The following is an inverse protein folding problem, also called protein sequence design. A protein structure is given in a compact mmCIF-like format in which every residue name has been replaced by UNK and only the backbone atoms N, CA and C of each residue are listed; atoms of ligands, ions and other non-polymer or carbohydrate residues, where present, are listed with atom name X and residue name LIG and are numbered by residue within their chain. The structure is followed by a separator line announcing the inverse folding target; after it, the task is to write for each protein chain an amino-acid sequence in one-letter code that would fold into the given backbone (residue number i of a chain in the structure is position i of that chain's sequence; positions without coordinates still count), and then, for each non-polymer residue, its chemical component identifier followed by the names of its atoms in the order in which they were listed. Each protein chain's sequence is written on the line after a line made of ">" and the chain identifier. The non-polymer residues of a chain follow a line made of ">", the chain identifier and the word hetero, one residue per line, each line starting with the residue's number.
data_IF_476151876305
#
_entry.id   IF_476151876305
#
_cell.length_a   1.000
_cell.length_b   1.000
_cell.length_c   1.000
_cell.angle_alpha   90.00
_cell.angle_beta   90.00
_cell.angle_gamma   90.00
#
_symmetry.space_group_name_H-M   'P 1'
#
loop_
_entity.id
_entity.type
_entity.pdbx_description
1 polymer ?
#
# COMPACT_ATOMS: atom_id res chain seq x y z
N UNK A 1 1.83 17.06 21.60
CA UNK A 1 0.92 17.13 20.42
C UNK A 1 0.78 16.58 19.46
N UNK A 2 -0.41 15.21 19.27
CA UNK A 2 -0.29 13.87 18.15
C UNK A 2 -0.76 15.07 16.72
N UNK A 3 0.26 15.01 15.96
CA UNK A 3 0.46 15.44 14.57
C UNK A 3 -0.69 14.45 13.72
N UNK A 4 -1.40 14.89 13.44
CA UNK A 4 -2.78 14.20 12.89
C UNK A 4 -2.47 14.69 11.32
N UNK A 5 -2.97 13.27 11.03
CA UNK A 5 -2.78 12.84 9.35
C UNK A 5 -3.75 14.16 8.47
N UNK A 6 -3.74 15.24 9.20
CA UNK A 6 -5.05 16.44 8.56
C UNK A 6 -4.21 17.43 7.80
N UNK A 7 -4.02 17.62 6.41
CA UNK A 7 -3.38 18.57 5.55
C UNK A 7 -4.35 19.65 5.67
N UNK A 8 -4.62 20.40 6.33
CA UNK A 8 -5.52 21.32 6.40
C UNK A 8 -5.33 22.22 5.06
N UNK A 9 -4.48 22.54 4.91
CA UNK A 9 -4.59 23.55 3.57
C UNK A 9 -5.43 22.61 2.12
N UNK A 10 -5.01 21.45 2.05
CA UNK A 10 -5.07 20.87 0.67
C UNK A 10 -6.95 20.86 1.16
N UNK A 11 -7.75 20.26 2.40
CA UNK A 11 -9.06 19.33 3.08
C UNK A 11 -9.76 20.86 3.04
N UNK A 12 -9.31 22.42 3.09
CA UNK A 12 -9.84 23.02 3.01
C UNK A 12 -10.57 23.89 1.49
N UNK A 13 -9.93 22.53 0.72
CA UNK A 13 -10.37 23.02 -1.06
C UNK A 13 -11.85 22.12 -1.36
N UNK A 14 -12.42 21.13 -0.10
CA UNK A 14 -13.18 19.99 -0.80
C UNK A 14 -14.73 20.74 -1.01
N UNK A 15 -14.98 21.99 -0.23
CA UNK A 15 -16.18 22.46 -0.78
C UNK A 15 -16.37 22.85 -2.33
N UNK A 16 -14.86 23.75 -2.80
CA UNK A 16 -14.85 24.14 -3.96
C UNK A 16 -14.89 22.80 -4.62
N UNK A 17 -14.30 21.66 -4.54
CA UNK A 17 -14.33 20.77 -5.66
C UNK A 17 -15.70 20.34 -5.61
N UNK A 18 -16.64 20.24 -4.35
CA UNK A 18 -17.94 19.79 -4.95
C UNK A 18 -19.11 20.54 -5.34
N UNK A 19 -18.38 21.83 -5.73
CA UNK A 19 -18.98 23.13 -6.21
C UNK A 19 -18.76 22.67 -7.94
N UNK A 20 -17.53 22.71 -8.10
CA UNK A 20 -17.36 22.14 -9.41
C UNK A 20 -17.20 20.94 -10.15
N UNK A 21 -17.78 20.22 -9.15
CA UNK A 21 -18.49 18.54 -10.00
C UNK A 21 -19.45 18.90 -10.26
N UNK A 22 -20.46 20.20 -9.41
CA UNK A 22 -22.24 20.09 -9.40
C UNK A 22 -22.05 20.86 -10.81
N UNK A 23 -21.29 21.88 -10.92
CA UNK A 23 -21.38 22.77 -12.70
C UNK A 23 -20.59 21.92 -13.46
N UNK A 24 -19.82 21.04 -13.70
CA UNK A 24 -19.65 20.37 -14.42
C UNK A 24 -20.72 19.78 -14.87
N UNK A 25 -21.19 18.76 -14.31
CA UNK A 25 -22.68 17.69 -14.03
C UNK A 25 -23.93 18.60 -14.89
N UNK A 26 -23.82 19.76 -14.31
CA UNK A 26 -24.78 21.08 -15.02
C UNK A 26 -24.62 21.26 -16.70
N UNK A 27 -22.94 20.78 -16.93
CA UNK A 27 -22.86 21.65 -18.47
C UNK A 27 -21.48 22.46 -18.54
N UNK A 28 -21.44 23.03 -16.92
CA UNK A 28 -19.91 24.01 -17.64
C UNK A 28 -19.27 23.73 -18.44
N UNK A 29 -19.16 24.53 -19.68
CA UNK A 29 -17.64 23.82 -20.26
C UNK A 29 -16.37 24.31 -19.66
N UNK A 30 -16.31 25.07 -18.86
CA UNK A 30 -14.74 25.67 -18.31
C UNK A 30 -14.50 24.19 -16.47
N UNK A 31 -15.46 24.36 -16.06
CA UNK A 31 -15.64 22.95 -15.14
C UNK A 31 -15.18 21.52 -15.77
N UNK A 32 -16.04 21.51 -17.05
CA UNK A 32 -15.94 19.89 -17.73
C UNK A 32 -14.58 19.76 -17.94
N UNK A 33 -13.84 20.62 -19.17
CA UNK A 33 -12.34 20.80 -19.06
C UNK A 33 -11.60 20.87 -18.44
N UNK A 34 -11.96 21.14 -16.95
CA UNK A 34 -10.82 20.77 -15.73
C UNK A 34 -10.92 19.69 -15.28
N UNK A 35 -12.31 19.11 -15.08
CA UNK A 35 -12.52 17.44 -15.36
C UNK A 35 -11.26 16.80 -16.36
N UNK A 36 -11.37 17.15 -17.22
CA UNK A 36 -10.74 16.38 -18.17
C UNK A 36 -9.54 16.72 -18.06
N UNK A 37 -9.35 17.70 -17.53
CA UNK A 37 -7.50 17.69 -17.49
C UNK A 37 -7.15 17.37 -16.17
N UNK A 38 -7.70 16.60 -15.17
CA UNK A 38 -7.33 16.05 -14.18
C UNK A 38 -7.37 14.55 -14.07
N UNK A 39 -8.56 14.09 -14.93
CA UNK A 39 -8.54 12.89 -15.68
C UNK A 39 -7.51 12.56 -16.52
N UNK A 40 -6.74 13.12 -17.26
CA UNK A 40 -5.96 13.03 -17.75
C UNK A 40 -4.37 13.03 -17.45
N UNK A 41 -4.57 13.82 -16.35
CA UNK A 41 -3.25 13.56 -15.05
C UNK A 41 -3.53 12.55 -14.62
N UNK A 42 -4.25 11.89 -14.11
CA UNK A 42 -4.64 11.05 -13.46
C UNK A 42 -4.24 9.47 -14.13
N UNK A 43 -4.96 9.42 -15.09
CA UNK A 43 -4.49 8.50 -15.86
C UNK A 43 -3.41 8.30 -16.43
N UNK A 44 -2.36 9.24 -16.74
CA UNK A 44 -0.78 9.20 -16.74
C UNK A 44 -0.08 9.00 -15.86
N UNK A 45 -0.48 9.46 -14.53
CA UNK A 45 -0.11 8.50 -13.23
C UNK A 45 -0.48 6.89 -12.83
N UNK A 46 -1.77 6.85 -12.90
CA UNK A 46 -2.08 5.47 -12.62
C UNK A 46 -1.40 4.47 -14.15
N UNK A 47 -0.92 5.06 -15.84
CA UNK A 47 -0.19 3.99 -16.88
C UNK A 47 1.32 3.96 -16.22
N UNK A 48 1.60 5.06 -15.40
CA UNK A 48 3.34 5.38 -14.72
C UNK A 48 3.61 3.76 -13.37
N UNK A 49 2.31 4.17 -12.83
CA UNK A 49 2.46 3.06 -11.84
C UNK A 49 2.41 1.87 -12.50
N UNK A 50 1.96 1.16 -13.49
CA UNK A 50 1.63 0.16 -14.39
C UNK A 50 3.69 -0.48 -14.54
N UNK A 51 4.33 0.30 -15.09
CA UNK A 51 5.37 0.12 -15.22
C UNK A 51 6.44 0.06 -14.45
N UNK A 52 6.52 0.84 -13.76
CA UNK A 52 7.05 1.22 -11.97
C UNK A 52 7.00 -0.20 -11.22
N UNK A 53 6.11 -0.92 -11.30
CA UNK A 53 5.72 -1.84 -10.59
C UNK A 53 5.82 -3.05 -10.80
N UNK A 54 5.83 -3.44 -12.48
CA UNK A 54 6.44 -4.80 -12.85
C UNK A 54 7.37 -5.44 -12.55
N UNK A 55 8.87 -4.41 -12.51
CA UNK A 55 9.98 -4.78 -11.70
C UNK A 55 9.85 -5.17 -10.34
N UNK A 56 9.31 -4.40 -9.60
CA UNK A 56 9.29 -4.15 -8.36
C UNK A 56 8.44 -5.81 -7.69
N UNK A 57 7.50 -6.37 -8.83
CA UNK A 57 6.86 -7.66 -8.28
C UNK A 57 7.32 -8.69 -8.34
N UNK A 58 8.51 -8.56 -9.59
CA UNK A 58 9.06 -10.01 -10.02
C UNK A 58 10.18 -10.52 -8.88
N UNK A 59 10.93 -8.41 -8.18
CA UNK A 59 11.82 -9.36 -7.08
C UNK A 59 11.05 -9.61 -5.83
N UNK A 60 9.73 -8.96 -5.82
CA UNK A 60 8.70 -9.78 -4.30
C UNK A 60 8.67 -11.10 -4.75
N UNK A 61 8.16 -11.98 -5.74
CA UNK A 61 7.92 -13.12 -6.44
C UNK A 61 8.95 -13.83 -6.28
N UNK A 62 10.25 -13.49 -6.17
CA UNK A 62 11.40 -13.94 -6.16
C UNK A 62 11.88 -14.48 -4.37
N UNK A 63 11.41 -13.13 -3.30
CA UNK A 63 11.21 -13.31 -2.08
C UNK A 63 10.47 -14.46 -1.73
N UNK A 64 9.35 -14.52 -2.41
CA UNK A 64 8.13 -15.82 -2.24
C UNK A 64 8.53 -17.08 -2.01
N UNK A 65 9.33 -17.34 -2.67
CA UNK A 65 10.07 -18.88 -3.07
C UNK A 65 10.78 -19.30 -1.84
N UNK A 66 11.33 -18.03 -1.28
CA UNK A 66 11.77 -18.60 0.60
C UNK A 66 10.72 -19.09 1.79
N UNK A 67 9.79 -18.30 1.46
CA UNK A 67 8.73 -18.98 2.35
C UNK A 67 8.46 -20.51 2.49
N UNK A 68 7.66 -21.57 3.16
CA UNK A 68 7.42 -22.79 3.40
C UNK A 68 6.04 -22.67 3.50
N UNK A 69 5.02 -23.82 2.93
CA UNK A 69 3.78 -23.85 2.74
C UNK A 69 3.54 -23.68 4.12
N UNK A 70 3.86 -24.28 5.07
CA UNK A 70 3.46 -24.25 6.67
C UNK A 70 3.81 -22.72 6.85
N UNK A 71 4.60 -21.80 6.68
CA UNK A 71 4.97 -20.34 7.14
C UNK A 71 3.42 -19.81 6.50
N UNK A 72 3.67 -20.34 4.66
CA UNK A 72 2.12 -19.22 4.12
C UNK A 72 0.72 -19.81 5.05
N UNK A 73 0.39 -21.11 5.19
CA UNK A 73 -0.85 -21.19 6.37
C UNK A 73 -1.01 -20.60 7.06
N UNK A 74 0.31 -20.59 8.52
CA UNK A 74 0.20 -19.54 9.77
C UNK A 74 -0.27 -18.25 9.30
N UNK A 75 0.45 -17.10 8.39
CA UNK A 75 -0.06 -15.65 8.30
C UNK A 75 -1.81 -15.98 7.72
N UNK A 76 -1.90 -17.05 6.81
CA UNK A 76 -3.45 -16.40 6.65
C UNK A 76 -4.23 -16.80 7.76
N UNK A 77 -4.24 -17.56 8.86
CA UNK A 77 -4.96 -18.11 9.54
C UNK A 77 -4.75 -16.79 10.75
N UNK A 78 -3.75 -16.25 10.30
CA UNK A 78 -3.54 -15.32 12.01
C UNK A 78 -3.04 -16.09 13.41
N UNK A 79 -2.61 -17.32 12.96
CA UNK A 79 -1.62 -17.90 14.00
C UNK A 79 -0.53 -17.39 14.20
N UNK A 80 0.04 -17.45 15.42
CA UNK A 80 1.15 -16.93 15.84
C UNK A 80 2.27 -17.43 15.31
N UNK A 81 2.81 -16.11 14.93
CA UNK A 81 4.20 -16.49 13.96
C UNK A 81 5.26 -17.00 14.82
N UNK A 82 6.18 -17.28 14.85
CA UNK A 82 7.65 -17.66 15.70
C UNK A 82 8.27 -16.46 15.21
N UNK A 83 9.09 -16.86 15.73
CA UNK A 83 10.59 -15.59 16.07
C UNK A 83 11.34 -15.79 14.76
N UNK A 84 11.50 -16.72 14.38
CA UNK A 84 11.71 -17.28 12.83
C UNK A 84 11.15 -16.79 11.64
N UNK A 85 10.40 -16.69 11.69
CA UNK A 85 9.01 -16.76 10.59
C UNK A 85 8.99 -14.88 10.57
N UNK A 86 8.53 -14.45 11.76
CA UNK A 86 8.73 -12.92 12.26
C UNK A 86 9.76 -12.17 11.68
N UNK A 87 11.22 -12.73 12.17
CA UNK A 87 12.74 -11.86 11.56
C UNK A 87 12.99 -12.37 10.25
N UNK A 88 12.50 -13.09 9.69
CA UNK A 88 12.46 -12.86 8.11
C UNK A 88 11.64 -12.12 7.18
N UNK A 89 9.98 -12.33 8.09
CA UNK A 89 9.40 -11.52 7.55
C UNK A 89 10.13 -9.29 7.67
N UNK A 90 10.71 -8.97 8.99
CA UNK A 90 10.67 -7.68 8.93
C UNK A 90 11.77 -7.69 8.18
N UNK A 91 12.64 -8.30 8.18
CA UNK A 91 14.12 -8.68 7.21
C UNK A 91 14.05 -8.02 5.52
N UNK A 92 12.99 -8.84 5.25
CA UNK A 92 12.19 -8.93 3.43
C UNK A 92 11.44 -7.40 3.66
N UNK A 93 10.84 -6.93 4.50
CA UNK A 93 9.89 -5.76 4.55
C UNK A 93 10.86 -4.79 4.56
N UNK A 94 11.93 -4.52 5.45
CA UNK A 94 13.30 -3.61 5.37
C UNK A 94 13.85 -3.45 4.20
N UNK A 95 14.52 -4.80 3.69
CA UNK A 95 14.83 -4.68 2.47
C UNK A 95 13.84 -3.90 1.26
N UNK A 96 12.88 -4.24 0.88
CA UNK A 96 11.87 -3.76 0.04
C UNK A 96 11.41 -2.24 0.41
N UNK A 97 11.19 -1.96 1.80
CA UNK A 97 10.84 -0.47 2.11
C UNK A 97 12.39 0.33 1.49
N UNK A 98 13.85 -0.36 1.85
CA UNK A 98 14.96 0.38 1.24
C UNK A 98 14.65 0.76 -0.44
N UNK A 99 14.26 -0.34 -0.87
CA UNK A 99 14.07 -0.25 -2.80
C UNK A 99 13.25 0.69 -2.82
N UNK A 100 12.58 0.83 -2.37
CA UNK A 100 10.94 1.83 -2.37
C UNK A 100 11.83 2.79 -1.71
N UNK A 101 12.54 3.17 -1.18
CA UNK A 101 12.98 4.55 -0.39
C UNK A 101 13.94 5.01 -1.85
N UNK A 102 14.41 4.19 -2.32
CA UNK A 102 15.72 4.26 -3.16
C UNK A 102 15.21 4.95 -4.60
N UNK A 103 13.85 4.15 -4.75
CA UNK A 103 13.06 4.47 -6.47
C UNK A 103 12.49 5.58 -6.10
N UNK A 104 12.17 6.55 -5.15
CA UNK A 104 11.11 7.46 -4.55
C UNK A 104 12.03 8.79 -4.84
N UNK A 105 11.30 9.51 -5.99
CA UNK A 105 11.88 10.67 -6.58
C UNK A 105 12.21 11.69 -5.82
N UNK A 106 11.38 11.89 -4.59
CA UNK A 106 11.40 13.15 -3.47
C UNK A 106 12.05 12.31 -2.00
N UNK A 107 12.93 11.42 -2.36
CA UNK A 107 13.51 10.61 -1.10
C UNK A 107 14.85 10.80 -1.07
N UNK A 108 15.46 11.44 0.14
CA UNK A 108 16.05 11.52 0.40
C UNK A 108 17.26 10.39 1.14
N UNK A 109 16.60 9.21 0.57
CA UNK A 109 17.19 8.25 1.22
C UNK A 109 16.48 7.25 2.41
N UNK A 110 17.07 5.64 2.62
CA UNK A 110 16.30 5.18 3.42
C UNK A 110 16.30 6.12 5.57
N UNK A 111 15.47 6.57 5.73
CA UNK A 111 15.32 6.84 6.96
C UNK A 111 16.37 5.54 8.06
N UNK A 112 16.53 5.81 9.67
CA UNK A 112 16.80 5.27 10.31
C UNK A 112 15.97 4.07 10.88
N UNK A 113 16.09 2.84 11.05
CA UNK A 113 15.60 1.55 11.52
C UNK A 113 14.17 2.02 12.01
N UNK A 114 14.37 2.70 13.17
CA UNK A 114 13.53 3.08 14.20
C UNK A 114 12.14 3.99 13.44
N UNK A 115 12.50 5.20 12.54
CA UNK A 115 11.92 5.80 11.84
C UNK A 115 11.55 4.81 10.31
N UNK A 116 11.68 4.05 10.05
CA UNK A 116 11.60 3.46 8.45
C UNK A 116 10.46 2.25 9.14
N UNK A 117 10.18 1.77 10.41
CA UNK A 117 8.94 0.89 10.57
C UNK A 117 7.70 2.12 10.71
N UNK A 118 7.39 3.22 10.78
CA UNK A 118 6.53 4.39 10.91
C UNK A 118 6.24 4.95 9.21
N UNK A 119 7.11 4.58 8.42
CA UNK A 119 7.03 5.64 7.16
C UNK A 119 5.80 4.53 6.51
N UNK A 120 5.18 5.42 5.62
CA UNK A 120 4.25 4.60 4.43
C UNK A 120 4.70 3.89 3.51
N UNK A 121 6.18 3.93 2.90
CA UNK A 121 6.95 2.77 2.65
C UNK A 121 7.32 1.81 2.89
N UNK A 122 7.71 1.78 4.25
CA UNK A 122 7.60 0.78 5.22
C UNK A 122 6.35 -0.24 5.03
N UNK A 123 5.14 0.23 5.47
CA UNK A 123 3.79 -0.28 5.48
C UNK A 123 3.22 -0.80 4.58
N UNK A 124 3.74 0.01 3.22
CA UNK A 124 3.73 -0.80 2.20
C UNK A 124 4.34 -1.50 1.64
N UNK A 125 5.56 -1.70 2.30
CA UNK A 125 6.77 -3.25 1.96
C UNK A 125 5.68 -4.10 2.77
N UNK A 126 5.49 -4.00 4.03
CA UNK A 126 4.62 -5.45 4.40
C UNK A 126 2.88 -5.32 4.27
N UNK A 127 2.22 -4.42 3.28
CA UNK A 127 1.00 -4.99 2.43
C UNK A 127 1.47 -5.58 1.20
N UNK A 128 2.58 -5.24 0.70
CA UNK A 128 3.01 -5.74 -0.73
C UNK A 128 3.62 -7.10 -0.11
N UNK A 129 4.11 -7.08 0.79
CA UNK A 129 4.95 -8.90 0.65
C UNK A 129 3.67 -9.73 1.08
N UNK A 130 2.70 -9.43 2.16
CA UNK A 130 1.32 -10.14 2.28
C UNK A 130 0.49 -10.52 0.96
N UNK A 131 0.55 -9.73 0.02
CA UNK A 131 -0.40 -9.80 -1.15
C UNK A 131 0.56 -10.03 -1.94
N UNK A 132 1.63 -10.43 -2.48
CA UNK A 132 2.38 -11.40 -3.03
C UNK A 132 2.46 -12.96 -2.75
N UNK A 133 2.28 -12.72 -1.25
CA UNK A 133 2.07 -14.46 -0.46
C UNK A 133 0.91 -14.56 -1.02
N UNK A 134 -0.13 -13.96 -0.74
CA UNK A 134 -1.06 -14.31 -1.11
C UNK A 134 -1.52 -15.12 -2.79
N UNK A 135 -0.84 -14.46 -3.58
CA UNK A 135 -0.60 -14.31 -4.79
C UNK A 135 0.10 -16.13 -5.38
N UNK A 136 1.00 -16.46 -4.54
CA UNK A 136 1.76 -17.12 -4.64
C UNK A 136 0.95 -19.01 -3.86
N UNK A 137 -0.16 -18.42 -3.20
CA UNK A 137 -0.70 -19.99 -2.53
C UNK A 137 -2.16 -19.98 -3.67
N UNK A 138 -2.53 -18.86 -4.13
CA UNK A 138 -3.22 -19.09 -4.99
C UNK A 138 -3.08 -19.73 -6.62
N UNK A 139 -1.31 -20.08 -6.65
CA UNK A 139 -0.51 -20.19 -7.76
C UNK A 139 -1.04 -19.26 -9.16
N UNK A 140 -1.49 -18.01 -8.56
CA UNK A 140 -2.13 -16.82 -9.36
C UNK A 140 -0.52 -15.27 -9.23
N UNK A 141 0.78 -16.54 -9.18
CA UNK A 141 1.72 -15.53 -9.86
C UNK A 141 2.20 -14.82 -11.02
N UNK A 142 1.56 -15.01 -12.20
CA UNK A 142 1.19 -14.34 -13.14
C UNK A 142 0.05 -13.48 -13.09
N UNK A 143 -0.05 -12.43 -12.92
CA UNK A 143 -1.04 -11.13 -13.33
C UNK A 143 -0.89 -10.71 -14.56
N UNK A 144 -2.06 -10.44 -14.95
CA UNK A 144 -2.01 -9.36 -15.87
C UNK A 144 -1.91 -8.13 -15.86
N UNK A 145 -0.96 -7.04 -16.73
CA UNK A 145 -0.55 -5.90 -16.43
C UNK A 145 -1.85 -4.88 -15.21
N UNK A 146 -2.93 -5.00 -15.99
CA UNK A 146 -4.10 -4.45 -15.80
C UNK A 146 -5.01 -5.05 -14.17
N UNK A 147 -4.85 -6.16 -13.87
CA UNK A 147 -4.90 -6.80 -12.75
C UNK A 147 -3.72 -6.48 -11.87
N UNK A 148 -2.71 -6.40 -11.87
CA UNK A 148 -1.60 -6.26 -11.21
C UNK A 148 -1.86 -4.44 -10.86
N UNK A 149 -1.86 -3.56 -11.65
CA UNK A 149 -2.27 -2.15 -11.56
C UNK A 149 -3.41 -2.10 -10.52
N UNK A 150 -4.56 -2.54 -10.72
CA UNK A 150 -5.64 -2.41 -9.50
C UNK A 150 -5.09 -3.19 -8.41
N UNK A 151 -4.91 -3.98 -8.14
CA UNK A 151 -3.88 -4.66 -6.82
C UNK A 151 -3.21 -3.84 -6.05
N UNK A 152 -2.10 -3.24 -7.07
CA UNK A 152 -1.22 -1.89 -5.89
C UNK A 152 -1.81 -0.77 -5.51
N UNK A 153 -3.05 -0.56 -6.30
CA UNK A 153 -3.51 0.78 -6.20
C UNK A 153 -4.51 0.61 -5.00
N UNK A 154 -4.92 -0.83 -4.77
CA UNK A 154 -6.04 -1.10 -3.59
C UNK A 154 -4.93 -1.53 -2.86
N UNK A 155 -3.66 -1.62 -2.48
CA UNK A 155 -2.82 -2.01 -1.44
C UNK A 155 -2.32 -0.43 -1.35
N UNK A 156 -2.36 0.73 -1.66
CA UNK A 156 -2.42 1.98 -1.37
C UNK A 156 -3.13 2.44 -0.49
N UNK A 157 -4.49 1.87 -0.99
CA UNK A 157 -5.43 2.20 -0.02
C UNK A 157 -5.13 1.47 1.39
N UNK A 158 -4.26 -0.13 1.61
CA UNK A 158 -4.65 -0.67 2.33
C UNK A 158 -3.01 -0.06 3.68
N UNK A 159 -2.56 0.22 2.70
CA UNK A 159 -1.41 0.50 3.10
C UNK A 159 -1.46 1.73 4.34
N UNK A 160 -2.09 2.88 3.32
CA UNK A 160 -2.52 4.15 4.21
C UNK A 160 -3.44 3.56 5.65
N UNK A 161 -4.12 2.83 5.30
CA UNK A 161 -5.47 2.24 6.45
C UNK A 161 -4.94 1.64 7.67
N UNK A 162 -3.47 1.36 7.52
CA UNK A 162 -2.87 1.02 8.38
C UNK A 162 -2.10 1.55 9.14
N UNK A 163 -2.34 2.91 9.14
CA UNK A 163 -1.81 3.96 10.25
C UNK A 163 -3.37 4.28 11.10
N UNK A 164 -4.61 3.76 10.70
CA UNK A 164 -5.98 3.99 11.46
C UNK A 164 -6.28 2.19 11.82
N UNK A 165 -7.54 2.52 12.56
CA UNK A 165 -7.69 1.30 13.56
C UNK A 165 -8.34 0.48 12.31
N UNK A 166 -8.85 0.96 11.37
CA UNK A 166 -10.03 0.27 10.46
C UNK A 166 -9.95 0.96 9.09
N UNK A 167 -9.62 -0.07 8.38
CA UNK A 167 -10.25 0.02 6.60
C UNK A 167 -11.64 0.31 6.59
N UNK A 168 -12.47 1.29 5.71
CA UNK A 168 -13.86 1.07 5.47
C UNK A 168 -13.87 0.70 3.99
N UNK A 169 -14.18 -0.61 3.87
CA UNK A 169 -14.06 -0.97 2.42
C UNK A 169 -15.08 -2.28 2.14
N UNK A 170 -15.89 -2.06 1.21
CA UNK A 170 -16.83 -3.77 0.71
C UNK A 170 -15.93 -4.29 0.25
N UNK A 171 -14.75 -4.28 0.14
CA UNK A 171 -14.07 -5.29 -0.64
C UNK A 171 -13.36 -6.04 0.34
N UNK A 172 -13.77 -7.54 0.54
CA UNK A 172 -13.14 -8.73 1.64
C UNK A 172 -11.67 -8.98 1.29
N UNK A 173 -10.98 -8.67 0.12
CA UNK A 173 -9.60 -9.21 -0.32
C UNK A 173 -9.31 -7.94 0.52
N UNK A 174 -9.56 -6.82 -0.14
CA UNK A 174 -8.77 -5.23 0.67
C UNK A 174 -8.89 -5.66 2.32
N UNK A 175 -10.35 -5.85 3.01
CA UNK A 175 -10.02 -5.94 4.26
C UNK A 175 -9.05 -6.97 5.18
N UNK A 176 -9.18 -8.52 4.41
CA UNK A 176 -8.50 -9.88 5.08
C UNK A 176 -6.85 -8.95 4.94
N UNK A 177 -6.56 -8.35 3.96
CA UNK A 177 -5.06 -7.36 3.79
C UNK A 177 -5.13 -6.57 4.62
N UNK A 178 -5.89 -5.86 4.74
CA UNK A 178 -5.53 -4.70 6.34
C UNK A 178 -5.17 -5.55 7.64
N UNK A 179 -6.06 -6.74 8.11
CA UNK A 179 -5.79 -7.37 9.15
C UNK A 179 -4.86 -8.39 9.09
N UNK A 180 -4.28 -8.84 8.40
CA UNK A 180 -3.09 -9.23 8.02
C UNK A 180 -1.95 -8.56 8.47
N UNK A 181 -1.77 -7.57 7.50
CA UNK A 181 -0.98 -6.03 7.54
C UNK A 181 -0.68 -6.01 9.09
N UNK A 182 -1.99 -5.59 9.93
CA UNK A 182 -1.59 -5.01 11.19
C UNK A 182 -1.53 -6.20 12.23
N UNK A 183 -1.77 -7.80 12.08
CA UNK A 183 -0.85 -8.84 12.72
C UNK A 183 0.59 -8.74 12.15
N UNK A 184 0.86 -8.37 11.50
CA UNK A 184 2.22 -8.25 11.10
C UNK A 184 3.32 -7.42 11.46
N UNK A 185 2.44 -6.38 11.62
CA UNK A 185 3.36 -5.12 12.04
C UNK A 185 3.34 -4.70 13.16
N UNK A 186 2.20 -5.83 13.89
CA UNK A 186 1.99 -5.59 15.84
C UNK A 186 3.24 -6.70 15.97
N UNK A 187 3.46 -7.63 15.28
CA UNK A 187 4.13 -8.89 15.31
C UNK A 187 5.88 -8.08 15.17
N UNK A 188 5.93 -7.15 14.07
CA UNK A 188 7.47 -6.34 13.37
C UNK A 188 7.94 -5.60 15.21
N UNK A 189 6.79 -5.50 15.46
CA UNK A 189 6.63 -3.58 16.52
C UNK A 189 6.09 -4.15 17.43
N UNK A 190 6.62 -4.66 18.32
CA UNK A 190 5.95 -4.92 19.64
C UNK A 190 5.38 -3.92 20.88
N UNK A 191 5.97 -2.67 20.70
CA UNK A 191 5.91 -1.80 21.57
C UNK A 191 6.00 -0.34 21.51
N UNK A 192 5.58 0.20 20.01
CA UNK A 192 6.14 1.58 19.29
C UNK A 192 4.99 1.67 17.92
N UNK A 193 4.35 2.58 18.59
CA UNK A 193 3.79 3.32 17.86
C UNK A 193 2.03 3.51 16.72
N UNK A 194 1.43 2.70 17.13
CA UNK A 194 0.43 2.23 16.92
C UNK A 194 -0.35 3.98 17.03
N UNK A 195 -1.11 4.89 16.82
CA UNK A 195 -1.61 5.86 17.34
C UNK A 195 -2.91 5.37 17.95
#
# INVERSE_FOLDING_TARGET
>A
MRRRLIDQDQTAHFSQLHSDLMLARAGDPAMQRAIDTYAREARRQIEGVTNDMLGLVSGILDMVQVYTPAELKRLRKGESLDDAMIQKFADHSMALAIKLHEAHPNSHGPPKFEEMVNTFLFRSAVCMQIMVLRWAETGRTQRKPEELRNDVIDLNFVSFATFFDRLLTDDQAAEDLYYEAKVALGAIVPNGLIP
#
